data_IF_618389075785
#
_entry.id   IF_618389075785
#
_cell.length_a   1.000
_cell.length_b   1.000
_cell.length_c   1.000
_cell.angle_alpha   90.00
_cell.angle_beta   90.00
_cell.angle_gamma   90.00
#
_symmetry.space_group_name_H-M   'P 1'
#
loop_
_entity.id
_entity.type
_entity.pdbx_description
1 polymer ?
#
# COMPACT_ATOMS: atom_id res chain seq x y z
N UNK A 1 -23.42 8.51 -44.82
CA UNK A 1 -23.25 9.22 -43.29
C UNK A 1 -23.43 8.62 -42.16
N UNK A 2 -22.75 7.56 -42.20
CA UNK A 2 -23.08 6.63 -41.16
C UNK A 2 -22.38 6.03 -40.25
N UNK A 3 -21.33 6.83 -40.15
CA UNK A 3 -19.74 6.40 -39.20
C UNK A 3 -19.64 7.03 -37.97
N UNK A 4 -20.62 8.17 -37.76
CA UNK A 4 -20.58 9.26 -36.64
C UNK A 4 -21.27 8.72 -35.16
N UNK A 5 -22.71 7.67 -35.51
CA UNK A 5 -23.11 6.70 -34.68
C UNK A 5 -22.13 5.39 -33.93
N UNK A 6 -21.00 5.02 -35.04
CA UNK A 6 -20.22 4.20 -34.36
C UNK A 6 -18.89 4.07 -33.94
N UNK A 7 -18.58 5.70 -34.22
CA UNK A 7 -17.58 6.89 -33.52
C UNK A 7 -17.78 7.19 -32.41
N UNK A 8 -18.99 7.10 -31.78
CA UNK A 8 -19.71 7.39 -30.55
C UNK A 8 -19.90 6.02 -29.61
N UNK A 9 -19.69 4.91 -30.63
CA UNK A 9 -19.97 3.88 -29.54
C UNK A 9 -18.89 3.11 -29.30
N UNK A 10 -17.84 3.41 -29.84
CA UNK A 10 -16.24 3.05 -29.63
C UNK A 10 -16.05 3.93 -28.48
N UNK A 11 -16.40 5.26 -28.66
CA UNK A 11 -15.17 6.24 -27.53
C UNK A 11 -16.40 5.94 -25.86
N UNK A 12 -17.54 5.38 -25.96
CA UNK A 12 -18.39 4.92 -24.69
C UNK A 12 -17.31 3.75 -24.20
N UNK A 13 -17.42 2.68 -25.43
CA UNK A 13 -15.98 1.68 -25.03
C UNK A 13 -14.89 2.22 -24.27
N UNK A 14 -14.57 2.54 -25.14
CA UNK A 14 -12.73 3.19 -24.72
C UNK A 14 -12.83 3.82 -23.35
N UNK A 15 -13.81 4.35 -23.06
CA UNK A 15 -14.28 5.40 -21.71
C UNK A 15 -14.58 4.30 -20.60
N UNK A 16 -15.32 2.98 -20.83
CA UNK A 16 -15.87 2.33 -19.74
C UNK A 16 -14.69 1.41 -19.03
N UNK A 17 -13.39 1.48 -20.54
CA UNK A 17 -12.27 0.39 -20.37
C UNK A 17 -11.49 1.28 -19.53
N UNK A 18 -10.98 2.32 -19.93
CA UNK A 18 -10.46 3.15 -18.95
C UNK A 18 -10.67 3.61 -17.38
N UNK A 19 -12.37 3.58 -17.13
CA UNK A 19 -12.65 3.69 -15.86
C UNK A 19 -12.79 2.59 -15.01
N UNK A 20 -12.94 1.03 -15.65
CA UNK A 20 -12.86 -0.02 -15.03
C UNK A 20 -11.45 -0.24 -14.63
N UNK A 21 -10.36 -0.08 -15.25
CA UNK A 21 -9.04 -0.07 -15.51
C UNK A 21 -8.70 0.78 -13.93
N UNK A 22 -9.04 2.01 -14.10
CA UNK A 22 -8.25 2.74 -13.45
C UNK A 22 -9.21 2.55 -11.67
N UNK A 23 -10.22 2.30 -11.79
CA UNK A 23 -10.50 2.17 -10.16
C UNK A 23 -10.00 0.68 -9.85
N UNK A 24 -9.84 -0.24 -10.76
CA UNK A 24 -9.16 -1.10 -9.98
C UNK A 24 -7.89 -1.20 -9.57
N UNK A 25 -7.01 -0.52 -10.57
CA UNK A 25 -5.48 -0.36 -10.23
C UNK A 25 -5.51 0.96 -8.81
N UNK A 26 -6.52 1.90 -9.28
CA UNK A 26 -6.10 2.87 -7.92
C UNK A 26 -6.36 2.82 -7.06
N UNK A 27 -7.22 1.64 -6.56
CA UNK A 27 -8.00 1.45 -5.46
C UNK A 27 -6.41 0.81 -4.41
N UNK A 28 -6.42 -0.39 -5.40
CA UNK A 28 -5.28 -1.10 -4.33
C UNK A 28 -3.76 0.06 -4.43
N UNK A 29 -3.35 0.61 -5.41
CA UNK A 29 -2.26 1.62 -4.65
C UNK A 29 -2.61 2.98 -3.46
N UNK A 30 -3.21 2.86 -3.84
CA UNK A 30 -4.04 4.18 -2.68
C UNK A 30 -3.96 3.44 -1.02
N UNK A 31 -4.65 2.23 -1.02
CA UNK A 31 -5.01 1.73 -0.41
C UNK A 31 -2.96 0.86 0.67
N UNK A 32 -2.67 0.70 -0.09
CA UNK A 32 -1.11 0.24 0.21
C UNK A 32 0.15 1.48 0.37
N UNK A 33 -0.04 2.27 -0.64
CA UNK A 33 0.44 3.93 0.29
C UNK A 33 0.47 4.35 1.55
N UNK A 34 -0.69 4.45 1.47
CA UNK A 34 -1.46 4.51 3.64
C UNK A 34 -0.99 3.44 4.08
N UNK A 35 -0.85 2.27 3.79
CA UNK A 35 -0.35 1.08 4.74
C UNK A 35 1.09 1.27 4.72
N UNK A 36 1.77 1.80 3.66
CA UNK A 36 3.31 1.53 3.99
C UNK A 36 3.44 3.10 5.01
N UNK A 37 2.71 3.80 4.30
CA UNK A 37 3.07 5.30 5.41
C UNK A 37 2.32 5.11 6.88
N UNK A 38 1.55 4.04 7.36
CA UNK A 38 1.51 3.82 8.44
C UNK A 38 2.51 2.89 9.22
N UNK A 39 3.38 2.17 8.30
CA UNK A 39 4.87 1.47 8.72
C UNK A 39 5.74 1.99 8.75
N UNK A 40 5.69 3.57 7.97
CA UNK A 40 6.79 4.33 8.37
C UNK A 40 6.72 5.08 9.34
N UNK A 41 5.66 5.24 9.79
CA UNK A 41 5.24 6.41 11.30
C UNK A 41 5.54 5.49 12.47
N UNK A 42 4.96 3.75 12.13
CA UNK A 42 5.59 3.05 13.26
C UNK A 42 6.98 3.15 13.32
N UNK A 43 7.80 2.60 12.34
CA UNK A 43 9.46 2.80 12.30
C UNK A 43 10.03 3.83 12.69
N UNK A 44 9.36 5.42 12.32
CA UNK A 44 9.95 6.50 13.20
C UNK A 44 9.63 6.75 14.73
N UNK A 45 8.60 6.04 14.65
CA UNK A 45 8.20 5.82 16.63
C UNK A 45 9.23 5.71 17.05
N UNK A 46 9.62 3.78 16.43
CA UNK A 46 10.60 3.21 17.18
C UNK A 46 12.15 3.59 16.83
N UNK A 47 12.23 4.32 16.18
CA UNK A 47 13.76 4.94 15.87
C UNK A 47 13.74 6.28 17.28
N UNK A 48 12.84 7.15 17.56
CA UNK A 48 12.47 7.97 18.15
C UNK A 48 12.52 7.19 19.64
N UNK A 49 12.24 5.96 20.25
CA UNK A 49 12.03 5.43 21.25
C UNK A 49 13.38 4.54 21.57
N UNK A 50 14.12 4.38 20.36
CA UNK A 50 15.75 4.01 20.56
C UNK A 50 16.38 5.01 21.17
N UNK A 51 16.72 6.42 20.47
CA UNK A 51 16.97 7.18 20.80
C UNK A 51 16.94 7.49 22.25
N UNK A 52 15.27 7.73 23.18
CA UNK A 52 14.94 8.16 24.23
C UNK A 52 15.62 6.65 25.32
N UNK A 53 16.11 5.65 24.69
CA UNK A 53 16.48 4.37 25.61
C UNK A 53 18.11 4.95 25.66
N UNK A 54 18.56 4.93 24.35
CA UNK A 54 20.03 5.46 24.97
C UNK A 54 20.19 6.71 25.51
N UNK A 55 19.48 7.89 25.59
CA UNK A 55 19.73 9.14 26.05
C UNK A 55 19.85 8.46 27.66
N UNK A 56 18.59 7.71 27.96
CA UNK A 56 18.39 7.23 29.44
C UNK A 56 19.37 6.57 30.06
N UNK A 57 20.27 5.55 28.77
CA UNK A 57 21.35 4.98 28.95
C UNK A 57 22.36 5.27 29.77
N UNK A 58 22.72 6.89 28.98
CA UNK A 58 23.72 7.40 29.29
C UNK A 58 23.51 8.30 30.97
N UNK A 59 22.04 8.77 30.93
CA UNK A 59 21.55 9.29 32.73
C UNK A 59 21.67 8.16 33.50
N UNK A 60 21.51 7.15 33.27
CA UNK A 60 21.71 6.50 34.48
C UNK A 60 23.33 6.21 34.26
N UNK A 61 23.76 6.21 33.50
CA UNK A 61 25.63 6.14 33.53
C UNK A 61 26.08 6.79 34.71
N UNK A 62 25.67 8.35 34.29
CA UNK A 62 25.74 9.70 35.07
C UNK A 62 25.52 9.90 36.24
N UNK A 63 23.95 9.00 36.69
CA UNK A 63 23.33 8.85 38.38
C UNK A 63 24.71 8.11 39.20
N UNK A 64 24.91 6.61 38.32
CA UNK A 64 25.90 6.00 38.81
C UNK A 64 27.07 6.68 39.17
N UNK A 65 27.81 7.74 38.71
CA UNK A 65 29.52 8.37 38.58
C UNK A 65 28.86 8.92 39.63
N UNK A 66 27.95 9.56 39.85
CA UNK A 66 27.70 10.69 40.70
C UNK A 66 27.21 10.31 42.51
N UNK A 67 26.69 8.76 42.32
CA UNK A 67 26.45 7.76 43.41
C UNK A 67 24.80 8.76 44.08
N UNK A 68 24.12 8.97 42.90
CA UNK A 68 22.86 9.90 43.73
C UNK A 68 21.78 9.93 41.94
N UNK A 69 20.82 9.72 43.07
CA UNK A 69 19.36 9.35 42.12
C UNK A 69 18.73 8.11 41.27
N UNK A 70 19.76 7.06 41.34
CA UNK A 70 20.51 5.95 40.75
C UNK A 70 18.83 5.00 40.56
N UNK A 71 18.19 4.94 41.45
CA UNK A 71 16.64 3.96 41.54
C UNK A 71 15.63 4.97 40.46
N UNK A 72 15.71 5.79 40.86
CA UNK A 72 14.64 7.18 39.51
C UNK A 72 15.68 6.88 37.35
N UNK A 73 16.92 7.02 38.15
CA UNK A 73 17.51 7.06 36.81
C UNK A 73 17.56 5.44 35.91
N UNK A 74 17.07 4.10 36.75
CA UNK A 74 17.22 2.85 36.76
C UNK A 74 15.74 2.55 36.27
N UNK A 75 14.77 3.49 37.04
CA UNK A 75 13.00 3.17 36.53
C UNK A 75 12.87 3.76 35.07
N UNK A 76 13.43 4.93 35.30
CA UNK A 76 13.39 5.87 33.61
C UNK A 76 13.88 4.84 32.48
N UNK A 77 14.93 4.67 32.62
CA UNK A 77 15.90 3.59 31.60
C UNK A 77 14.92 2.34 31.26
N UNK A 78 14.24 1.91 32.28
CA UNK A 78 13.56 0.78 32.06
C UNK A 78 12.37 0.87 31.20
N UNK A 79 11.79 2.06 31.67
CA UNK A 79 9.99 2.38 31.05
C UNK A 79 10.84 2.81 29.45
N UNK A 80 12.22 3.66 29.19
CA UNK A 80 12.00 3.30 27.75
C UNK A 80 12.90 2.37 26.92
N UNK A 81 13.19 1.17 27.61
CA UNK A 81 13.59 0.17 27.25
C UNK A 81 12.10 -0.91 26.88
N UNK A 82 10.86 -0.71 27.78
CA UNK A 82 9.82 -1.52 27.78
C UNK A 82 9.01 -1.24 26.13
N UNK A 83 9.43 0.40 26.00
CA UNK A 83 8.61 1.21 24.72
C UNK A 83 8.89 1.04 24.04
N UNK A 84 10.58 0.87 24.03
CA UNK A 84 11.41 0.77 22.58
C UNK A 84 11.42 -0.95 22.01
N UNK A 85 11.14 -1.80 23.52
CA UNK A 85 11.05 -3.33 22.64
C UNK A 85 9.72 -3.34 22.30
N UNK A 86 8.28 -3.03 22.89
CA UNK A 86 7.23 -2.83 22.49
C UNK A 86 6.71 -2.42 21.03
N UNK A 87 7.32 -1.25 20.95
CA UNK A 87 7.49 -0.90 18.97
C UNK A 87 8.60 -2.01 17.93
N UNK A 88 9.37 -2.38 18.45
CA UNK A 88 10.26 -3.35 18.09
C UNK A 88 9.76 -4.55 17.79
N UNK A 89 9.21 -5.41 18.67
CA UNK A 89 7.81 -6.49 18.30
C UNK A 89 6.65 -6.21 18.02
N UNK A 90 6.26 -5.26 17.20
CA UNK A 90 4.77 -4.72 16.65
C UNK A 90 5.46 -4.49 15.15
N UNK A 91 6.81 -3.47 15.38
CA UNK A 91 7.26 -3.25 13.99
C UNK A 91 7.30 -5.11 13.43
N UNK A 92 8.35 -5.49 14.13
CA UNK A 92 9.02 -6.41 13.57
C UNK A 92 7.32 -7.60 12.90
N UNK A 93 6.57 -7.52 13.77
CA UNK A 93 5.31 -8.83 13.19
C UNK A 93 4.42 -7.75 12.13
N UNK A 94 4.36 -6.58 12.28
CA UNK A 94 3.64 -5.52 10.99
C UNK A 94 4.42 -5.61 9.76
N UNK A 95 5.47 -5.54 9.84
CA UNK A 95 6.51 -5.50 8.46
C UNK A 95 6.39 -7.08 7.66
N UNK A 96 6.25 -8.30 8.57
CA UNK A 96 6.50 -9.31 8.15
C UNK A 96 4.86 -9.61 7.45
N UNK A 97 4.20 -9.07 7.72
CA UNK A 97 2.98 -9.08 7.86
C UNK A 97 2.76 -8.92 5.95
N UNK A 98 2.84 -7.16 6.50
CA UNK A 98 2.48 -6.18 5.45
C UNK A 98 3.41 -7.17 4.30
N UNK A 99 4.68 -7.57 4.27
CA UNK A 99 5.54 -8.12 3.14
C UNK A 99 4.65 -9.29 2.66
N UNK A 100 3.92 -10.39 3.20
CA UNK A 100 3.19 -11.62 2.53
C UNK A 100 2.21 -10.95 2.13
N UNK A 101 0.96 -9.95 3.04
CA UNK A 101 -0.08 -9.35 2.56
C UNK A 101 -0.24 -8.55 1.30
N UNK A 102 1.06 -7.90 0.46
CA UNK A 102 0.86 -7.14 0.00
C UNK A 102 1.50 -7.97 -1.40
N UNK A 103 2.11 -9.06 -1.64
CA UNK A 103 2.97 -9.88 -2.85
C UNK A 103 1.08 -10.43 -2.74
N UNK A 104 0.63 -11.01 -2.57
CA UNK A 104 -0.84 -12.05 -2.86
C UNK A 104 -1.63 -10.85 -3.37
N UNK A 105 -1.72 -9.46 -2.62
CA UNK A 105 -3.10 -8.79 -3.08
C UNK A 105 -2.48 -8.20 -4.26
N UNK A 106 -1.45 -7.68 -4.82
CA UNK A 106 -1.13 -7.20 -5.65
C UNK A 106 -0.77 -8.95 -7.23
N UNK A 107 -0.48 -9.59 -6.85
CA UNK A 107 -1.03 -10.74 -7.75
C UNK A 107 -1.90 -11.02 -7.97
N UNK A 108 -3.14 -11.25 -6.84
CA UNK A 108 -4.44 -11.10 -7.25
C UNK A 108 -4.88 -9.87 -8.03
N UNK A 109 -4.81 -8.71 -7.53
CA UNK A 109 -5.38 -7.48 -8.24
C UNK A 109 -4.79 -7.71 -10.11
N UNK A 110 -3.41 -7.85 -10.37
CA UNK A 110 -2.63 -8.21 -11.54
C UNK A 110 -3.70 -9.71 -12.38
N UNK A 111 -3.78 -10.29 -11.81
CA UNK A 111 -4.16 -11.60 -12.45
C UNK A 111 -5.99 -10.81 -13.11
N UNK A 112 -6.64 -10.59 -12.16
CA UNK A 112 -7.80 -9.95 -12.38
C UNK A 112 -7.95 -8.37 -13.50
N UNK A 113 -6.79 -8.07 -13.42
CA UNK A 113 -6.54 -6.66 -14.36
C UNK A 113 -6.40 -7.88 -15.45
N UNK A 114 -5.86 -8.87 -15.64
CA UNK A 114 -5.91 -9.43 -17.12
C UNK A 114 -7.06 -10.11 -17.63
N UNK A 115 -7.58 -10.80 -16.76
CA UNK A 115 -9.02 -11.32 -17.01
C UNK A 115 -9.37 -10.39 -17.62
N UNK A 116 -9.72 -8.65 -16.92
CA UNK A 116 -10.82 -7.69 -17.32
C UNK A 116 -10.35 -7.32 -18.94
N UNK A 117 -8.81 -7.18 -19.22
CA UNK A 117 -8.38 -6.58 -20.45
C UNK A 117 -8.75 -7.99 -21.23
N UNK A 118 -8.85 -9.05 -21.20
CA UNK A 118 -9.68 -10.07 -22.13
C UNK A 118 -10.70 -9.78 -22.38
N UNK A 119 -11.63 -9.51 -21.05
CA UNK A 119 -12.86 -9.53 -21.29
C UNK A 119 -13.27 -7.94 -22.21
N UNK A 120 -12.29 -7.06 -22.05
CA UNK A 120 -12.54 -6.17 -22.77
C UNK A 120 -11.95 -6.11 -24.15
N UNK A 121 -11.17 -6.60 -24.28
CA UNK A 121 -10.65 -6.98 -25.64
C UNK A 121 -11.86 -8.03 -26.85
N UNK A 122 -12.34 -8.74 -25.96
CA UNK A 122 -13.34 -9.73 -26.56
C UNK A 122 -15.00 -8.77 -26.88
N UNK A 123 -14.97 -8.04 -26.00
CA UNK A 123 -16.16 -6.76 -26.20
C UNK A 123 -15.88 -6.03 -27.47
N UNK A 124 -14.32 -5.46 -28.04
CA UNK A 124 -14.12 -5.17 -28.70
C UNK A 124 -14.00 -5.27 -30.21
N UNK A 125 -13.78 -6.52 -30.29
CA UNK A 125 -13.43 -7.52 -31.31
C UNK A 125 -14.89 -7.70 -31.90
N UNK A 126 -16.06 -8.16 -30.56
CA UNK A 126 -17.34 -8.19 -31.00
C UNK A 126 -18.16 -7.18 -32.06
N UNK A 127 -17.70 -6.49 -31.25
CA UNK A 127 -18.27 -4.74 -31.59
C UNK A 127 -18.05 -4.35 -32.84
N UNK A 128 -16.35 -4.65 -33.21
CA UNK A 128 -15.76 -4.33 -34.82
C UNK A 128 -16.52 -5.03 -35.67
N UNK A 129 -16.66 -6.03 -35.37
CA UNK A 129 -17.11 -7.03 -36.15
C UNK A 129 -18.30 -7.45 -36.70
N UNK A 130 -19.56 -6.24 -35.43
CA UNK A 130 -21.14 -6.32 -36.00
C UNK A 130 -20.30 -4.91 -37.20
N UNK A 131 -19.47 -4.16 -36.82
CA UNK A 131 -19.32 -2.34 -37.83
C UNK A 131 -18.93 -2.75 -39.04
N UNK A 132 -18.14 -4.02 -39.12
CA UNK A 132 -17.63 -4.39 -40.34
C UNK A 132 -18.80 -5.33 -41.31
N UNK A 133 -19.81 -5.97 -40.83
CA UNK A 133 -21.02 -6.49 -41.28
C UNK A 133 -21.85 -5.80 -41.82
N UNK A 134 -22.42 -4.61 -40.64
CA UNK A 134 -23.19 -3.83 -40.99
C UNK A 134 -22.43 -2.72 -42.81
N UNK A 135 -21.20 -2.73 -42.83
CA UNK A 135 -20.31 -1.85 -44.05
C UNK A 135 -20.76 -2.86 -44.68
N UNK A 136 -20.05 -3.75 -45.03
CA UNK A 136 -20.35 -4.77 -45.87
C UNK A 136 -21.98 -4.96 -46.00
N UNK A 137 -22.60 -4.50 -45.48
CA UNK A 137 -24.34 -4.57 -45.96
C UNK A 137 -25.15 -3.35 -46.87
N UNK A 138 -24.05 -2.76 -46.80
CA UNK A 138 -24.21 -1.41 -47.82
C UNK A 138 -23.72 -1.65 -49.25
#
# INVERSE_FOLDING_TARGET
>A
MCFMPLFVSLQKVEGRVASDQELKLTELLRYYMRDIQAAKDLLYRRARALADYENSNKALDKARLKSKDIPQAEEHQQHCLQKFDKLSESGKKELTSFKGRRVIAFRKNLIEMAELEIKHAKNNVTLLQGCIDQLKSY
#
